data_IF_663934942603
#
_entry.id   IF_663934942603
#
_cell.length_a   1.000
_cell.length_b   1.000
_cell.length_c   1.000
_cell.angle_alpha   90.00
_cell.angle_beta   90.00
_cell.angle_gamma   90.00
#
_symmetry.space_group_name_H-M   'P 1'
#
loop_
_entity.id
_entity.type
_entity.pdbx_description
1 polymer ?
#
# COMPACT_ATOMS: atom_id res chain seq x y z
N UNK A 1 7.08 20.74 44.55
CA UNK A 1 5.79 20.35 43.78
C UNK A 1 6.53 19.07 43.14
N UNK A 2 5.67 17.85 43.11
CA UNK A 2 5.91 16.84 42.91
C UNK A 2 5.50 16.40 41.01
N UNK A 3 6.70 16.18 40.45
CA UNK A 3 6.16 16.03 38.97
C UNK A 3 5.60 14.27 38.93
N UNK A 4 4.75 14.18 39.01
CA UNK A 4 4.11 12.64 38.67
C UNK A 4 4.62 11.90 37.73
N UNK A 5 5.75 11.56 37.23
CA UNK A 5 6.16 10.78 36.06
C UNK A 5 5.17 9.46 35.42
N UNK A 6 3.87 9.81 34.48
CA UNK A 6 3.79 8.89 34.03
C UNK A 6 4.41 8.19 33.69
N UNK A 7 4.54 6.57 33.55
CA UNK A 7 4.56 6.06 32.85
C UNK A 7 4.50 5.70 31.51
N UNK A 8 5.66 5.76 30.24
CA UNK A 8 5.32 5.92 28.99
C UNK A 8 4.77 4.24 28.71
N UNK A 9 3.07 3.82 28.19
CA UNK A 9 3.04 2.67 28.07
C UNK A 9 3.77 1.87 26.83
N UNK A 10 4.67 2.78 26.42
CA UNK A 10 5.28 2.36 25.05
C UNK A 10 6.40 1.25 25.25
N UNK A 11 7.30 1.04 26.49
CA UNK A 11 8.33 0.30 27.09
C UNK A 11 9.63 0.76 26.55
N UNK A 12 9.39 1.89 25.88
CA UNK A 12 10.57 2.55 25.24
C UNK A 12 11.91 3.04 26.21
N UNK A 13 11.24 3.45 27.48
CA UNK A 13 12.20 4.20 28.62
C UNK A 13 13.23 2.53 28.80
N UNK A 14 13.45 1.81 28.84
CA UNK A 14 14.04 0.21 28.93
C UNK A 14 15.34 -0.17 27.87
N UNK A 15 14.60 0.44 26.70
CA UNK A 15 15.36 0.05 25.51
C UNK A 15 16.95 0.61 25.22
N UNK A 16 17.93 0.35 25.68
CA UNK A 16 19.56 0.80 26.21
C UNK A 16 19.97 0.75 24.59
N UNK A 17 19.95 1.74 23.64
CA UNK A 17 20.59 1.69 21.98
C UNK A 17 21.77 1.38 21.92
N UNK A 18 22.43 1.52 23.10
CA UNK A 18 24.33 0.95 23.00
C UNK A 18 23.92 -0.91 23.04
N UNK A 19 22.97 -1.06 23.43
CA UNK A 19 22.82 -2.54 23.61
C UNK A 19 22.06 -3.41 22.45
N UNK A 20 21.12 -2.36 21.99
CA UNK A 20 20.43 -2.88 20.82
C UNK A 20 21.08 -1.79 19.51
N UNK A 21 21.65 -2.69 18.78
CA UNK A 21 22.39 -2.39 17.62
C UNK A 21 21.24 -2.21 16.89
N UNK A 22 20.79 -0.82 16.11
CA UNK A 22 19.53 -0.83 14.74
C UNK A 22 19.63 -1.77 14.39
N UNK A 23 19.32 -2.22 13.84
CA UNK A 23 19.47 -3.54 12.82
C UNK A 23 19.02 -2.99 11.49
N UNK A 24 20.35 -2.35 10.79
CA UNK A 24 19.96 -1.08 9.92
C UNK A 24 18.05 -1.45 8.96
N UNK A 25 17.41 -0.49 9.64
CA UNK A 25 16.04 -1.32 9.10
C UNK A 25 15.97 -0.80 7.68
N UNK A 26 16.75 -0.55 6.67
CA UNK A 26 16.92 -0.73 5.32
C UNK A 26 15.88 -1.70 4.76
N UNK A 27 15.86 -3.45 5.11
CA UNK A 27 15.48 -3.90 4.64
C UNK A 27 13.71 -3.57 4.96
N UNK A 28 13.27 -3.06 6.11
CA UNK A 28 11.69 -3.13 6.25
C UNK A 28 11.27 -1.84 5.92
N UNK A 29 12.50 -0.51 5.87
CA UNK A 29 12.29 0.59 4.90
C UNK A 29 11.79 0.32 3.69
N UNK A 30 12.58 -0.55 2.79
CA UNK A 30 12.24 -1.24 1.30
C UNK A 30 11.60 -2.07 0.96
N UNK A 31 10.76 -2.75 2.17
CA UNK A 31 9.56 -3.12 2.09
C UNK A 31 8.49 -2.39 1.86
N UNK A 32 8.69 -1.49 3.21
CA UNK A 32 7.49 -0.56 3.34
C UNK A 32 7.37 0.30 1.79
N UNK A 33 8.48 0.96 1.29
CA UNK A 33 8.68 1.48 -0.07
C UNK A 33 7.89 0.58 -1.53
N UNK A 34 8.39 -0.64 -1.10
CA UNK A 34 7.39 -1.94 -2.25
C UNK A 34 6.00 -1.36 -2.34
N UNK A 35 5.95 -1.91 -0.89
CA UNK A 35 4.36 -1.72 -0.44
C UNK A 35 3.72 -0.72 -1.39
N UNK A 36 4.39 0.58 -0.74
CA UNK A 36 3.92 2.58 -1.12
C UNK A 36 3.62 1.77 -3.17
N UNK A 37 4.53 1.39 -3.24
CA UNK A 37 4.66 1.11 -4.76
C UNK A 37 3.47 0.52 -5.18
N UNK A 38 3.28 -0.25 -4.97
CA UNK A 38 2.08 -1.57 -5.50
C UNK A 38 0.88 -0.66 -4.94
N UNK A 39 0.58 -0.11 -4.02
CA UNK A 39 -0.69 0.56 -3.57
C UNK A 39 -0.73 2.02 -4.97
N UNK A 40 -0.34 2.38 -5.01
CA UNK A 40 -0.16 3.52 -6.23
C UNK A 40 0.01 2.84 -7.40
N UNK A 41 0.69 2.12 -7.75
CA UNK A 41 0.25 1.30 -9.26
C UNK A 41 -0.94 0.91 -8.89
N UNK A 42 -1.33 0.07 -8.43
CA UNK A 42 -2.91 -0.41 -7.69
C UNK A 42 -3.69 0.67 -8.26
N UNK A 43 -3.88 2.17 -7.64
CA UNK A 43 -4.55 3.14 -7.69
C UNK A 43 -4.58 3.35 -9.12
N UNK A 44 -3.78 3.81 -9.66
CA UNK A 44 -3.58 4.17 -10.90
C UNK A 44 -4.03 3.63 -11.95
N UNK A 45 -3.69 1.92 -12.01
CA UNK A 45 -4.39 1.20 -12.61
C UNK A 45 -5.88 1.65 -12.61
N UNK A 46 -6.70 1.31 -11.42
CA UNK A 46 -8.20 1.41 -11.10
C UNK A 46 -8.42 2.84 -12.07
N UNK A 47 -7.92 4.17 -11.80
CA UNK A 47 -8.35 5.55 -12.48
C UNK A 47 -7.78 4.89 -14.22
N UNK A 48 -6.84 4.40 -14.35
CA UNK A 48 -7.02 4.42 -16.14
C UNK A 48 -7.69 3.21 -16.41
N UNK A 49 -8.48 2.37 -15.69
CA UNK A 49 -9.31 1.48 -15.81
C UNK A 49 -11.07 2.41 -16.12
N UNK A 50 -11.07 2.97 -14.81
CA UNK A 50 -12.37 3.83 -15.41
C UNK A 50 -12.16 4.63 -16.25
N UNK A 51 -11.17 5.75 -16.39
CA UNK A 51 -10.95 6.29 -17.91
C UNK A 51 -11.73 5.72 -19.14
N UNK A 52 -10.76 4.44 -19.50
CA UNK A 52 -11.29 3.85 -20.21
C UNK A 52 -12.89 3.59 -20.72
N UNK A 53 -13.21 3.69 -19.25
CA UNK A 53 -15.25 3.03 -19.16
C UNK A 53 -16.04 3.92 -19.30
N UNK A 54 -15.27 5.83 -19.11
CA UNK A 54 -15.90 6.16 -19.56
C UNK A 54 -16.25 7.25 -20.91
N UNK A 55 -14.96 6.67 -21.18
CA UNK A 55 -14.22 6.53 -22.39
C UNK A 55 -15.35 6.28 -23.55
N UNK A 56 -15.85 5.27 -22.98
CA UNK A 56 -17.04 4.02 -23.67
C UNK A 56 -16.07 3.26 -24.16
N UNK A 57 -15.32 2.52 -23.48
CA UNK A 57 -14.19 1.02 -23.93
C UNK A 57 -15.08 0.05 -23.50
N UNK A 58 -15.12 -1.01 -24.29
CA UNK A 58 -15.81 -2.01 -23.88
C UNK A 58 -15.13 -2.59 -23.07
N UNK A 59 -15.18 -3.49 -22.05
CA UNK A 59 -14.86 -4.99 -21.21
C UNK A 59 -13.90 -5.37 -22.06
N UNK A 60 -14.20 -5.73 -23.12
CA UNK A 60 -13.19 -7.37 -23.90
C UNK A 60 -11.81 -6.64 -24.02
N UNK A 61 -12.02 -5.39 -24.75
CA UNK A 61 -10.75 -4.36 -24.74
C UNK A 61 -10.08 -3.80 -23.61
N UNK A 62 -10.48 -3.89 -22.36
CA UNK A 62 -9.72 -3.53 -21.45
C UNK A 62 -9.13 -4.81 -20.75
N UNK A 63 -9.68 -5.37 -20.89
CA UNK A 63 -9.38 -6.76 -20.39
C UNK A 63 -7.85 -7.73 -21.48
N UNK A 64 -8.25 -7.24 -22.71
CA UNK A 64 -7.28 -7.37 -23.38
C UNK A 64 -5.60 -6.62 -22.72
N UNK A 65 -5.52 -5.25 -22.72
CA UNK A 65 -4.98 -4.30 -21.75
C UNK A 65 -4.30 -5.00 -20.64
N UNK A 66 -5.24 -5.57 -20.13
CA UNK A 66 -5.15 -5.65 -18.71
C UNK A 66 -4.60 -7.39 -18.60
N UNK A 67 -4.45 -8.15 -20.14
CA UNK A 67 -3.76 -9.52 -19.89
C UNK A 67 -4.81 -10.70 -19.03
N UNK A 68 -5.85 -10.25 -19.12
CA UNK A 68 -6.90 -11.20 -18.76
C UNK A 68 -8.27 -11.40 -19.26
N UNK A 69 -9.25 -11.93 -18.61
CA UNK A 69 -10.40 -12.43 -19.30
C UNK A 69 -11.50 -11.48 -19.16
N UNK A 70 -12.39 -10.90 -19.89
CA UNK A 70 -13.30 -9.73 -19.74
C UNK A 70 -14.14 -9.98 -18.50
N UNK A 71 -14.27 -10.96 -17.74
CA UNK A 71 -15.60 -11.41 -16.39
C UNK A 71 -14.20 -11.16 -15.58
N UNK A 72 -13.26 -11.52 -15.52
CA UNK A 72 -11.95 -11.02 -14.20
C UNK A 72 -11.84 -9.68 -14.52
N UNK A 73 -11.56 -8.69 -15.60
CA UNK A 73 -11.58 -7.36 -15.52
C UNK A 73 -13.21 -6.89 -14.79
N UNK A 74 -14.39 -7.30 -15.64
CA UNK A 74 -15.20 -6.58 -14.66
C UNK A 74 -15.87 -7.05 -13.69
N UNK A 75 -15.16 -8.23 -13.00
CA UNK A 75 -15.63 -8.57 -11.66
C UNK A 75 -14.69 -7.72 -10.84
N UNK A 76 -13.17 -7.31 -11.09
CA UNK A 76 -12.89 -6.69 -10.17
C UNK A 76 -12.66 -5.43 -10.39
N UNK A 77 -12.86 -4.71 -11.48
CA UNK A 77 -13.06 -3.36 -11.72
C UNK A 77 -14.68 -2.54 -12.20
N UNK A 78 -15.48 -3.14 -12.11
CA UNK A 78 -16.84 -3.15 -12.27
C UNK A 78 -17.69 -2.80 -10.94
N UNK A 79 -17.09 -2.65 -9.77
CA UNK A 79 -17.71 -2.41 -8.61
C UNK A 79 -17.37 -1.49 -8.28
N UNK A 80 -16.69 -0.27 -8.23
CA UNK A 80 -16.23 0.83 -8.01
C UNK A 80 -17.51 2.10 -8.39
#
# INVERSE_FOLDING_TARGET
MTSKTTHDITGLDDLVPSATPARDAVHFRRILAARQHISTAEAELREAVKAAREAGDSWTVIAAALDTTRQAAQQRFGRD
#
